data_IF_315953033255
#
_entry.id   IF_315953033255
#
_cell.length_a   1.000
_cell.length_b   1.000
_cell.length_c   1.000
_cell.angle_alpha   90.00
_cell.angle_beta   90.00
_cell.angle_gamma   90.00
#
_symmetry.space_group_name_H-M   'P 1'
#
loop_
_entity.id
_entity.type
_entity.pdbx_description
1 polymer ?
#
# COMPACT_ATOMS: atom_id res chain seq x y z
N UNK A 1 12.45 -45.74 -69.80
CA UNK A 1 11.45 -45.07 -69.48
C UNK A 1 10.85 -44.20 -68.15
N UNK A 2 11.61 -44.16 -67.90
CA UNK A 2 10.67 -43.61 -66.28
C UNK A 2 10.08 -42.18 -65.98
N UNK A 3 9.07 -42.64 -65.72
CA UNK A 3 7.94 -41.44 -65.28
C UNK A 3 8.32 -40.81 -63.83
N UNK A 4 8.74 -39.64 -63.48
CA UNK A 4 8.61 -39.06 -62.31
C UNK A 4 7.17 -38.63 -61.90
N UNK A 5 6.59 -38.90 -60.71
CA UNK A 5 5.31 -38.08 -60.62
C UNK A 5 5.57 -36.60 -59.80
N UNK A 6 5.39 -35.35 -60.45
CA UNK A 6 5.13 -33.88 -59.62
C UNK A 6 4.15 -33.52 -58.87
N UNK A 7 4.34 -34.00 -57.44
CA UNK A 7 4.04 -33.46 -56.38
C UNK A 7 3.42 -32.17 -56.36
N UNK A 8 1.84 -31.79 -56.82
CA UNK A 8 1.49 -30.39 -56.91
C UNK A 8 0.72 -30.28 -55.57
N UNK A 9 1.64 -29.42 -54.76
CA UNK A 9 0.83 -28.91 -53.10
C UNK A 9 0.13 -27.05 -53.73
N UNK A 10 -1.07 -27.56 -53.05
CA UNK A 10 -2.06 -26.66 -53.13
C UNK A 10 -2.15 -26.09 -52.10
N UNK A 11 -1.30 -25.27 -51.63
CA UNK A 11 -2.20 -24.49 -50.10
C UNK A 11 -2.74 -23.15 -50.18
N UNK A 12 -4.34 -23.82 -49.69
CA UNK A 12 -5.37 -23.20 -49.48
C UNK A 12 -4.88 -22.15 -48.45
N UNK A 13 -4.97 -20.66 -48.55
CA UNK A 13 -4.79 -19.95 -47.10
C UNK A 13 -6.45 -20.33 -46.84
N UNK A 14 -6.48 -20.66 -45.20
CA UNK A 14 -7.56 -20.30 -44.72
C UNK A 14 -7.87 -19.00 -44.07
N UNK A 15 -8.45 -18.03 -44.21
CA UNK A 15 -8.83 -16.53 -43.43
C UNK A 15 -8.97 -16.57 -42.31
N UNK A 16 -8.43 -16.84 -41.43
CA UNK A 16 -8.96 -16.90 -40.21
C UNK A 16 -9.54 -14.83 -39.92
N UNK A 17 -11.22 -15.32 -40.21
CA UNK A 17 -11.91 -14.26 -39.47
C UNK A 17 -11.58 -13.93 -38.15
N UNK A 18 -10.86 -12.59 -37.47
CA UNK A 18 -10.54 -12.27 -36.07
C UNK A 18 -11.99 -11.57 -35.76
N UNK A 19 -12.62 -12.49 -34.74
CA UNK A 19 -13.85 -11.67 -34.35
C UNK A 19 -13.49 -11.18 -33.51
N UNK A 20 -13.36 -9.39 -33.46
CA UNK A 20 -13.19 -8.22 -33.33
C UNK A 20 -14.51 -8.48 -32.02
N UNK A 21 -13.68 -9.38 -30.51
CA UNK A 21 -14.58 -8.71 -29.28
C UNK A 21 -15.04 -7.13 -28.76
N UNK A 22 -16.59 -6.83 -28.83
CA UNK A 22 -16.71 -5.68 -28.53
C UNK A 22 -15.84 -5.11 -27.39
N UNK A 23 -15.21 -3.86 -27.61
CA UNK A 23 -14.77 -3.32 -26.69
C UNK A 23 -16.15 -2.87 -25.70
N UNK A 24 -16.37 -2.91 -24.84
CA UNK A 24 -16.94 -2.56 -23.79
C UNK A 24 -16.82 -1.30 -23.58
N UNK A 25 -16.44 -0.21 -23.45
CA UNK A 25 -16.51 1.04 -23.54
C UNK A 25 -17.32 1.31 -22.02
N UNK A 26 -16.90 1.21 -21.31
CA UNK A 26 -17.36 1.72 -20.04
C UNK A 26 -17.09 3.22 -20.23
N UNK A 27 -17.83 3.90 -20.19
CA UNK A 27 -18.52 5.05 -19.91
C UNK A 27 -18.76 5.26 -18.48
N UNK A 28 -17.75 5.62 -17.78
CA UNK A 28 -17.74 6.28 -16.08
C UNK A 28 -18.54 7.72 -16.33
N UNK A 29 -19.69 7.97 -16.54
CA UNK A 29 -20.93 9.07 -16.36
C UNK A 29 -20.62 9.09 -14.72
N UNK A 30 -19.64 10.33 -14.57
CA UNK A 30 -19.68 10.70 -13.42
C UNK A 30 -21.19 11.46 -13.20
N UNK A 31 -21.95 11.01 -12.30
CA UNK A 31 -23.15 11.76 -11.68
C UNK A 31 -22.54 12.78 -11.30
N UNK A 32 -22.29 13.93 -11.80
CA UNK A 32 -22.56 15.47 -10.83
C UNK A 32 -23.43 15.63 -10.21
N UNK A 33 -23.91 14.77 -9.14
CA UNK A 33 -24.48 14.84 -7.91
C UNK A 33 -23.54 16.10 -7.28
N UNK A 34 -23.72 17.43 -7.80
CA UNK A 34 -23.12 18.50 -6.99
C UNK A 34 -23.93 18.11 -5.21
N UNK A 35 -22.79 17.89 -4.48
CA UNK A 35 -22.82 17.81 -2.98
C UNK A 35 -23.56 18.83 -2.45
N UNK A 36 -25.44 18.31 -2.21
CA UNK A 36 -25.71 18.68 -1.34
C UNK A 36 -25.47 19.09 -0.31
N UNK A 37 -24.72 20.45 0.10
CA UNK A 37 -25.01 21.09 1.45
C UNK A 37 -25.98 20.76 2.06
N UNK A 38 -25.76 19.67 2.37
CA UNK A 38 -26.63 19.36 4.15
C UNK A 38 -26.27 20.12 4.67
N UNK A 39 -27.13 21.29 5.45
CA UNK A 39 -26.49 22.55 6.08
C UNK A 39 -26.18 21.35 7.69
N UNK A 40 -25.44 21.34 8.00
CA UNK A 40 -24.71 21.24 9.19
C UNK A 40 -24.87 21.83 10.20
N UNK A 41 -26.17 23.08 10.36
CA UNK A 41 -26.19 24.17 11.22
C UNK A 41 -27.36 24.00 12.12
N UNK A 42 -27.98 22.90 11.67
CA UNK A 42 -29.44 22.34 12.49
C UNK A 42 -29.04 21.52 13.89
N UNK A 43 -28.08 20.93 14.05
CA UNK A 43 -27.85 20.09 15.36
C UNK A 43 -27.04 20.88 16.46
N UNK A 44 -26.67 22.35 16.53
CA UNK A 44 -25.95 23.23 17.35
C UNK A 44 -26.53 23.90 18.01
N UNK A 45 -27.87 24.57 17.72
CA UNK A 45 -28.53 25.90 18.23
C UNK A 45 -29.56 25.15 18.71
N UNK A 46 -30.02 24.17 19.42
CA UNK A 46 -31.00 23.50 20.84
C UNK A 46 -30.79 23.07 22.13
N UNK A 47 -29.72 24.01 22.66
CA UNK A 47 -29.20 23.96 23.68
C UNK A 47 -28.79 25.36 24.39
N UNK A 48 -29.33 26.54 24.03
CA UNK A 48 -29.34 27.62 24.76
C UNK A 48 -30.89 27.98 25.08
N UNK A 49 -31.31 27.13 25.66
CA UNK A 49 -32.27 27.55 26.78
C UNK A 49 -32.20 27.36 28.02
N UNK A 50 -31.60 29.15 28.57
CA UNK A 50 -31.54 29.48 29.75
C UNK A 50 -32.62 28.98 31.12
N UNK A 51 -32.17 27.83 31.65
CA UNK A 51 -32.65 27.64 32.60
C UNK A 51 -31.16 26.98 33.46
N UNK A 52 -30.25 27.88 34.14
CA UNK A 52 -29.53 27.46 34.89
C UNK A 52 -30.25 27.07 36.78
N UNK A 53 -30.17 25.53 36.47
CA UNK A 53 -30.81 25.14 37.67
C UNK A 53 -29.25 24.42 38.57
N UNK A 54 -28.52 25.64 39.28
CA UNK A 54 -27.37 25.43 40.22
C UNK A 54 -27.40 24.21 40.93
N UNK A 55 -28.12 23.34 40.94
CA UNK A 55 -28.29 22.29 42.06
C UNK A 55 -27.81 20.96 40.91
N UNK A 56 -27.39 21.18 39.63
CA UNK A 56 -26.98 19.98 38.59
C UNK A 56 -25.39 19.03 39.07
N UNK A 57 -25.05 17.85 39.79
CA UNK A 57 -23.99 17.39 40.50
C UNK A 57 -22.97 17.74 39.29
N UNK A 58 -23.00 17.37 38.12
CA UNK A 58 -22.17 17.78 36.53
C UNK A 58 -21.68 19.52 36.80
N UNK A 59 -22.00 20.26 37.45
CA UNK A 59 -21.50 21.45 37.51
C UNK A 59 -20.55 21.51 38.47
N UNK A 60 -20.98 21.25 39.62
CA UNK A 60 -19.89 21.06 40.80
C UNK A 60 -18.22 20.82 40.56
N UNK A 61 -17.92 20.05 39.24
CA UNK A 61 -16.38 19.57 38.97
C UNK A 61 -15.70 20.47 38.00
N UNK A 62 -16.40 21.62 37.65
CA UNK A 62 -15.94 22.16 36.88
C UNK A 62 -15.39 23.71 36.97
N UNK A 63 -15.64 23.88 37.98
CA UNK A 63 -15.19 25.00 39.32
C UNK A 63 -14.05 24.96 39.82
N UNK A 64 -14.14 23.78 40.05
CA UNK A 64 -12.29 23.56 40.98
C UNK A 64 -11.25 22.69 39.88
N UNK A 65 -11.26 23.15 38.78
CA UNK A 65 -10.00 22.88 37.70
C UNK A 65 -9.23 24.29 37.46
N UNK A 66 -8.38 24.83 38.65
CA UNK A 66 -7.84 25.86 38.28
C UNK A 66 -6.25 25.80 37.64
N UNK A 67 -6.49 24.31 36.92
CA UNK A 67 -5.35 23.78 36.26
C UNK A 67 -4.87 24.61 35.04
N UNK A 68 -3.59 25.45 34.99
CA UNK A 68 -3.51 26.24 33.83
C UNK A 68 -2.73 24.73 32.94
N UNK A 69 -3.39 24.53 32.48
CA UNK A 69 -3.29 23.67 31.46
C UNK A 69 -2.40 24.41 29.72
N UNK A 70 -0.92 24.03 29.91
CA UNK A 70 0.22 24.82 29.50
C UNK A 70 -0.28 23.52 28.15
N UNK A 71 -1.02 24.05 26.54
CA UNK A 71 -0.79 23.05 25.83
C UNK A 71 0.60 23.04 25.29
N UNK A 72 0.65 21.93 25.51
CA UNK A 72 1.98 20.94 24.33
C UNK A 72 1.67 20.96 23.20
N UNK A 73 1.83 21.43 22.49
CA UNK A 73 1.68 21.05 20.92
C UNK A 73 2.69 19.29 20.78
N UNK A 74 1.78 18.55 20.55
CA UNK A 74 2.23 17.13 20.20
C UNK A 74 3.42 16.97 19.31
N UNK A 75 3.88 16.35 19.64
CA UNK A 75 5.68 15.76 18.77
C UNK A 75 5.28 15.84 17.31
N UNK A 76 6.07 16.09 16.30
CA UNK A 76 5.73 15.98 15.08
C UNK A 76 5.99 14.33 14.65
N UNK A 77 4.78 13.95 14.27
CA UNK A 77 4.85 12.35 14.00
C UNK A 77 6.24 12.18 12.57
N UNK A 78 7.04 11.13 13.03
CA UNK A 78 8.21 10.96 11.65
C UNK A 78 8.58 9.88 11.89
N UNK A 79 8.58 9.01 10.36
CA UNK A 79 8.84 7.75 10.37
C UNK A 79 10.38 7.82 9.59
N UNK A 80 11.26 6.55 10.07
CA UNK A 80 11.94 5.96 9.41
C UNK A 80 11.97 5.26 8.50
N UNK A 81 12.55 5.64 7.10
CA UNK A 81 12.41 4.19 5.82
C UNK A 81 14.18 3.73 5.59
N UNK A 82 14.36 2.45 5.70
CA UNK A 82 15.73 2.61 5.57
C UNK A 82 15.60 1.59 4.49
N UNK A 83 16.45 1.31 3.29
CA UNK A 83 16.52 0.68 2.43
C UNK A 83 17.78 0.17 2.03
N UNK A 84 17.89 -1.72 1.86
CA UNK A 84 19.31 -1.81 2.12
C UNK A 84 19.28 -2.78 0.47
N UNK A 85 20.12 -2.39 -0.45
CA UNK A 85 20.26 -3.41 -1.57
C UNK A 85 21.65 -4.48 -1.41
N UNK A 86 21.49 -5.43 -1.08
CA UNK A 86 22.72 -6.38 -1.17
C UNK A 86 22.90 -6.71 -2.53
N UNK A 87 21.89 -6.36 -3.48
CA UNK A 87 22.13 -7.10 -5.06
C UNK A 87 22.73 -6.33 -5.89
N UNK A 88 23.55 -7.10 -6.81
CA UNK A 88 24.40 -6.56 -8.02
C UNK A 88 24.15 -5.26 -8.49
N UNK A 89 22.96 -5.28 -8.63
CA UNK A 89 22.10 -4.20 -9.44
C UNK A 89 21.06 -3.86 -9.16
N UNK A 90 20.68 -2.39 -9.85
CA UNK A 90 19.20 -2.49 -9.15
C UNK A 90 19.60 -1.06 -7.98
N UNK A 91 19.02 0.30 -7.61
CA UNK A 91 18.59 0.99 -6.83
C UNK A 91 17.65 0.73 -5.81
N UNK A 92 17.34 0.51 -4.70
CA UNK A 92 16.48 0.45 -3.44
C UNK A 92 15.92 1.34 -3.37
N UNK A 93 14.39 1.50 -4.06
CA UNK A 93 13.96 2.75 -3.70
C UNK A 93 12.34 2.84 -3.44
N UNK A 94 11.70 3.60 -3.08
CA UNK A 94 10.31 3.37 -3.05
C UNK A 94 9.19 4.51 -3.54
N UNK A 95 7.93 4.45 -3.90
CA UNK A 95 7.16 5.28 -4.44
C UNK A 95 6.24 5.33 -3.63
N UNK A 96 5.56 6.62 -3.67
CA UNK A 96 4.06 6.79 -3.12
C UNK A 96 3.63 8.29 -3.71
N UNK A 97 2.14 7.72 -3.67
CA UNK A 97 0.99 8.95 -4.44
C UNK A 97 1.28 10.06 -4.50
N UNK A 98 2.22 10.93 -3.18
CA UNK A 98 2.33 12.41 -3.44
C UNK A 98 3.33 12.83 -3.76
N UNK A 99 4.25 12.02 -4.19
CA UNK A 99 5.74 11.85 -4.96
C UNK A 99 5.81 11.16 -5.82
N UNK A 100 5.78 11.50 -7.01
CA UNK A 100 5.93 11.03 -8.45
C UNK A 100 7.45 10.67 -8.63
N UNK A 101 8.53 10.97 -7.77
CA UNK A 101 9.48 10.56 -8.27
C UNK A 101 10.14 9.75 -7.09
N UNK A 102 10.86 8.66 -7.04
CA UNK A 102 10.95 7.46 -6.52
C UNK A 102 12.26 8.24 -5.03
N UNK A 103 11.96 7.75 -3.89
CA UNK A 103 12.50 8.45 -2.47
C UNK A 103 13.18 7.32 -2.12
N UNK A 104 14.51 7.68 -1.18
CA UNK A 104 15.19 6.83 -0.88
C UNK A 104 15.28 6.94 0.94
N UNK A 105 16.38 6.08 1.45
CA UNK A 105 16.69 5.96 2.36
C UNK A 105 16.48 7.73 3.41
N UNK A 106 15.91 7.86 4.21
CA UNK A 106 15.71 9.02 5.08
C UNK A 106 14.41 9.06 6.35
N UNK A 107 14.62 9.87 6.93
CA UNK A 107 12.81 10.45 7.92
C UNK A 107 12.23 11.20 7.61
N UNK A 108 10.90 11.01 7.85
CA UNK A 108 9.91 11.76 6.79
C UNK A 108 8.75 12.07 7.88
N UNK A 109 8.18 13.24 7.80
CA UNK A 109 7.11 13.61 8.52
C UNK A 109 5.95 13.21 8.11
N UNK A 110 4.88 12.76 9.20
CA UNK A 110 3.38 12.51 9.03
C UNK A 110 3.18 10.72 8.61
N UNK A 111 2.19 10.77 7.79
CA UNK A 111 2.08 9.09 7.65
C UNK A 111 2.42 8.95 6.43
N UNK A 112 3.85 8.10 6.31
CA UNK A 112 4.56 7.37 5.35
C UNK A 112 3.87 6.00 4.64
N UNK A 113 3.32 6.46 3.21
CA UNK A 113 2.97 5.15 2.76
C UNK A 113 3.92 4.89 1.47
N UNK A 114 3.91 3.69 0.91
CA UNK A 114 5.03 3.40 -0.20
C UNK A 114 5.13 1.78 -0.92
N UNK A 115 5.35 1.74 -2.04
CA UNK A 115 5.66 0.89 -2.33
C UNK A 115 7.00 0.47 -2.92
N UNK A 116 8.39 0.05 -1.88
CA UNK A 116 9.39 -0.34 -1.99
C UNK A 116 10.05 -1.27 -3.35
N UNK A 117 10.74 -1.18 -4.03
CA UNK A 117 11.82 -2.32 -4.76
C UNK A 117 12.84 -1.57 -5.45
N UNK A 118 13.44 -2.58 -6.50
CA UNK A 118 15.04 -2.19 -7.22
C UNK A 118 14.43 -1.88 -8.41
N UNK A 119 14.98 -0.21 -8.17
CA UNK A 119 14.65 0.66 -9.39
C UNK A 119 16.04 -0.12 -10.29
N UNK A 120 15.32 -0.12 -12.18
CA UNK A 120 16.65 -0.59 -12.91
C UNK A 120 17.48 -1.90 -12.46
N UNK A 121 16.74 -2.44 -11.63
CA UNK A 121 17.26 -4.02 -11.51
C UNK A 121 17.91 -4.73 -12.81
N UNK A 122 19.16 -5.31 -13.20
CA UNK A 122 19.32 -5.88 -13.86
C UNK A 122 18.62 -7.45 -14.54
N UNK A 123 18.46 -7.66 -15.14
CA UNK A 123 17.99 -8.70 -15.84
C UNK A 123 16.61 -8.98 -15.68
N UNK A 124 15.70 -7.64 -15.00
CA UNK A 124 14.18 -7.56 -15.09
C UNK A 124 13.94 -6.08 -15.01
N UNK A 125 12.71 -5.61 -16.12
CA UNK A 125 12.58 -4.93 -16.31
C UNK A 125 11.68 -3.79 -14.82
N UNK A 126 11.79 -3.55 -13.92
CA UNK A 126 11.73 -3.19 -12.94
C UNK A 126 11.05 -2.13 -13.51
N UNK A 127 10.04 -1.28 -12.98
CA UNK A 127 8.98 -0.18 -13.17
C UNK A 127 8.66 0.52 -12.46
N UNK A 128 8.34 2.00 -12.15
CA UNK A 128 7.32 2.57 -11.09
C UNK A 128 6.39 1.40 -10.44
N UNK A 129 6.82 1.51 -9.23
CA UNK A 129 5.79 1.05 -8.27
C UNK A 129 6.26 -0.85 -7.87
N UNK A 130 7.55 -1.14 -8.48
CA UNK A 130 7.73 -2.81 -9.05
C UNK A 130 7.12 -3.05 -10.00
N UNK A 131 6.71 -2.60 -10.90
CA UNK A 131 5.34 -3.26 -12.03
C UNK A 131 6.78 -4.33 -12.76
N UNK A 132 6.78 -5.38 -13.37
CA UNK A 132 7.37 -6.63 -13.58
C UNK A 132 8.12 -7.32 -11.98
N UNK A 133 8.52 -6.59 -11.54
CA UNK A 133 9.24 -6.85 -9.71
C UNK A 133 8.60 -7.22 -8.40
N UNK A 134 9.10 -7.79 -7.57
CA UNK A 134 8.21 -8.25 -5.96
C UNK A 134 8.63 -6.77 -5.32
N UNK A 135 7.82 -6.42 -4.86
CA UNK A 135 7.71 -5.31 -4.12
C UNK A 135 7.42 -5.50 -2.35
N UNK A 136 7.69 -4.26 -1.58
CA UNK A 136 7.50 -4.48 -0.46
C UNK A 136 6.17 -3.46 -0.66
N UNK A 137 5.00 -3.31 0.18
CA UNK A 137 3.93 -2.60 0.13
C UNK A 137 4.47 -2.32 2.12
N UNK A 138 4.18 -0.92 1.89
CA UNK A 138 4.02 -0.12 3.69
C UNK A 138 3.35 1.07 3.85
N UNK A 139 3.27 1.33 5.34
CA UNK A 139 2.22 2.33 6.02
C UNK A 139 2.77 2.41 7.06
N UNK A 140 2.97 3.69 7.87
CA UNK A 140 3.45 4.17 8.79
C UNK A 140 2.62 5.48 9.28
N UNK A 141 2.17 5.13 10.68
CA UNK A 141 1.28 6.04 11.08
C UNK A 141 1.26 5.66 12.67
N UNK A 142 1.26 6.92 13.05
CA UNK A 142 1.25 7.18 14.85
C UNK A 142 -0.03 7.53 15.32
N UNK A 143 -1.11 7.65 14.34
CA UNK A 143 -2.78 7.55 14.56
C UNK A 143 -3.31 9.02 14.47
N UNK A 144 -2.19 10.05 14.12
CA UNK A 144 -2.87 11.17 14.03
C UNK A 144 -4.11 11.87 13.24
N UNK A 145 -5.29 10.38 13.35
CA UNK A 145 -6.53 10.75 12.31
C UNK A 145 -5.91 9.51 11.43
N UNK A 146 -5.38 9.06 11.30
CA UNK A 146 -4.97 7.97 10.25
C UNK A 146 -5.34 6.84 10.64
N UNK A 147 -5.37 6.45 12.19
CA UNK A 147 -5.42 5.02 13.05
C UNK A 147 -3.72 4.58 13.25
N UNK A 148 -3.18 4.45 14.67
CA UNK A 148 -2.16 3.95 14.87
C UNK A 148 -1.61 2.55 14.30
N UNK A 149 -2.12 2.01 13.17
CA UNK A 149 -1.77 0.70 12.41
C UNK A 149 -0.51 1.12 11.45
N UNK A 150 -0.19 0.53 11.55
CA UNK A 150 2.01 0.37 10.70
C UNK A 150 1.67 -0.94 10.50
N UNK A 151 1.82 -1.10 8.40
CA UNK A 151 1.41 -2.37 8.08
C UNK A 151 2.67 -2.59 7.09
N UNK A 152 2.82 -3.78 6.73
CA UNK A 152 3.66 -3.68 5.13
C UNK A 152 3.24 -5.63 4.99
N UNK A 153 3.92 -5.61 3.81
CA UNK A 153 3.80 -6.60 2.89
C UNK A 153 4.39 -7.06 1.88
N UNK A 154 4.66 -8.20 1.31
CA UNK A 154 5.35 -8.37 0.35
C UNK A 154 4.30 -8.34 -0.68
N UNK A 155 4.00 -8.12 -2.06
CA UNK A 155 3.28 -7.84 -3.04
C UNK A 155 4.42 -8.55 -4.27
N UNK A 156 3.56 -9.81 -5.14
CA UNK A 156 3.61 -10.78 -6.30
C UNK A 156 2.29 -10.74 -6.55
N UNK A 157 1.78 -9.63 -6.88
CA UNK A 157 0.45 -9.56 -7.81
C UNK A 157 0.62 -9.70 -9.22
N UNK A 158 0.92 -10.78 -10.11
CA UNK A 158 1.04 -11.11 -11.67
C UNK A 158 -0.75 -11.25 -11.81
N UNK A 159 -1.16 -10.51 -12.12
CA UNK A 159 -2.51 -10.48 -13.14
C UNK A 159 -2.83 -9.10 -13.64
N UNK A 160 -3.68 -9.41 -14.60
CA UNK A 160 -4.36 -8.37 -15.31
C UNK A 160 -5.07 -7.55 -14.25
N UNK A 161 -4.40 -6.07 -14.20
CA UNK A 161 -5.18 -5.20 -13.28
C UNK A 161 -4.23 -5.03 -11.79
N UNK A 162 -3.50 -6.18 -11.65
CA UNK A 162 -2.93 -6.10 -10.21
C UNK A 162 -1.22 -5.38 -10.46
N UNK A 163 -0.69 -4.88 -11.21
CA UNK A 163 0.16 -4.12 -10.86
C UNK A 163 1.78 -5.13 -11.69
N UNK A 164 1.16 -6.51 -12.10
CA UNK A 164 2.06 -7.38 -12.75
C UNK A 164 3.38 -7.61 -11.84
N UNK A 165 3.27 -7.60 -10.62
CA UNK A 165 4.16 -7.72 -9.77
C UNK A 165 4.71 -9.36 -9.54
N UNK A 166 6.31 -9.51 -9.90
CA UNK A 166 6.96 -10.84 -10.10
C UNK A 166 7.67 -11.11 -9.13
N UNK A 167 8.38 -12.38 -8.88
CA UNK A 167 9.06 -12.47 -8.30
C UNK A 167 10.95 -12.77 -8.51
N UNK A 168 11.60 -11.49 -8.92
CA UNK A 168 13.05 -11.60 -9.34
C UNK A 168 13.86 -11.80 -8.36
N UNK A 169 13.42 -11.02 -7.02
CA UNK A 169 15.15 -11.21 -6.03
C UNK A 169 14.23 -11.39 -4.26
N UNK A 170 15.27 -11.57 -3.93
CA UNK A 170 14.63 -11.86 -2.56
C UNK A 170 14.47 -11.15 -1.70
N UNK A 171 13.52 -10.84 -0.52
CA UNK A 171 13.30 -9.38 0.09
C UNK A 171 12.92 -9.70 1.21
N UNK A 172 13.03 -8.67 2.48
CA UNK A 172 13.04 -8.78 3.74
C UNK A 172 12.33 -7.76 4.10
N UNK A 173 11.38 -7.47 5.11
CA UNK A 173 11.33 -6.29 6.12
C UNK A 173 10.90 -6.99 7.53
N UNK A 174 11.62 -5.39 7.84
CA UNK A 174 10.95 -5.42 9.76
C UNK A 174 10.81 -4.15 10.03
N UNK A 175 9.94 -3.97 10.68
CA UNK A 175 9.72 -2.44 11.82
C UNK A 175 10.91 -2.47 12.43
N UNK A 176 11.43 -1.20 13.33
CA UNK A 176 12.25 -0.38 13.89
C UNK A 176 11.08 0.61 15.19
N UNK A 177 12.43 1.08 16.11
CA UNK A 177 11.32 1.94 16.92
C UNK A 177 10.56 1.21 17.63
N UNK A 178 9.54 1.95 19.00
CA UNK A 178 9.21 2.00 19.56
C UNK A 178 7.97 1.36 19.14
N UNK A 179 7.78 -0.42 18.73
CA UNK A 179 6.75 -1.07 18.47
C UNK A 179 5.78 -1.81 19.42
N UNK A 180 4.38 -2.42 19.41
CA UNK A 180 4.14 -2.76 20.13
C UNK A 180 3.27 -3.82 19.31
N UNK A 181 2.96 -4.62 19.98
CA UNK A 181 1.91 -5.85 18.96
C UNK A 181 1.86 -5.69 17.51
N UNK A 182 3.78 -5.81 17.00
CA UNK A 182 3.70 -6.53 15.87
C UNK A 182 3.16 -7.80 16.13
N UNK A 183 2.57 -8.16 15.08
CA UNK A 183 1.79 -9.71 15.05
C UNK A 183 2.73 -11.12 14.95
N UNK A 184 3.66 -10.75 16.31
CA UNK A 184 4.36 -11.98 16.55
C UNK A 184 4.15 -13.96 17.08
N UNK A 185 4.33 -14.23 15.66
CA UNK A 185 3.46 -15.64 15.46
C UNK A 185 2.78 -15.69 14.34
N UNK A 186 2.24 -14.57 13.41
CA UNK A 186 1.54 -14.52 12.38
C UNK A 186 2.34 -14.79 11.01
N UNK A 187 1.46 -15.60 9.88
CA UNK A 187 2.16 -16.15 8.73
C UNK A 187 3.25 -15.10 8.34
N UNK A 188 3.32 -13.70 8.34
CA UNK A 188 4.26 -12.72 7.38
C UNK A 188 5.55 -12.50 7.97
N UNK A 189 5.74 -13.64 8.95
CA UNK A 189 7.14 -13.29 9.41
C UNK A 189 7.78 -14.31 8.72
N UNK A 190 8.41 -13.79 7.65
CA UNK A 190 9.54 -14.40 7.30
C UNK A 190 9.73 -14.03 6.08
N UNK A 191 11.17 -14.12 5.19
CA UNK A 191 11.88 -13.28 4.24
C UNK A 191 11.18 -14.24 3.54
N UNK A 192 10.83 -12.94 1.78
CA UNK A 192 10.48 -13.48 0.96
C UNK A 192 11.07 -14.55 -0.25
N UNK A 193 11.36 -15.24 0.04
CA UNK A 193 12.69 -16.30 -0.85
C UNK A 193 12.30 -16.42 -2.45
N UNK A 194 11.48 -16.24 -2.56
CA UNK A 194 10.35 -17.20 -3.80
C UNK A 194 8.97 -16.49 -4.09
N UNK A 195 8.74 -17.43 -5.55
CA UNK A 195 7.27 -16.75 -6.08
C UNK A 195 6.07 -17.39 -5.79
N UNK A 196 6.26 -18.32 -4.42
CA UNK A 196 5.20 -18.85 -4.17
C UNK A 196 4.56 -18.65 -2.84
N UNK A 197 3.45 -18.86 -2.12
CA UNK A 197 3.04 -18.84 -0.60
C UNK A 197 4.01 -19.33 0.24
N UNK A 198 4.68 -20.65 0.11
CA UNK A 198 5.52 -21.37 1.02
C UNK A 198 6.93 -20.64 0.77
N UNK A 199 7.33 -20.18 -0.03
CA UNK A 199 8.88 -19.50 -0.30
C UNK A 199 8.53 -18.20 0.60
N UNK A 200 7.22 -17.38 0.04
CA UNK A 200 7.12 -16.13 0.76
C UNK A 200 5.83 -16.09 1.65
N UNK A 201 6.42 -16.27 2.88
CA UNK A 201 5.13 -16.21 3.96
C UNK A 201 4.23 -14.70 3.69
N UNK A 202 3.15 -14.70 4.05
CA UNK A 202 1.87 -13.63 4.08
C UNK A 202 2.11 -12.83 3.01
N UNK A 203 2.95 -13.28 1.86
CA UNK A 203 2.99 -12.09 0.44
C UNK A 203 1.48 -12.53 -0.29
N UNK A 204 0.94 -11.45 -1.11
CA UNK A 204 0.07 -11.30 -1.96
C UNK A 204 0.31 -11.45 -3.11
N UNK A 205 -0.70 -12.82 -3.99
CA UNK A 205 -0.38 -13.21 -5.14
C UNK A 205 -1.08 -13.04 -6.02
N UNK A 206 -1.10 -13.41 -7.24
CA UNK A 206 -2.21 -13.46 -8.42
C UNK A 206 -2.58 -12.11 -8.65
N UNK A 207 -4.04 -12.19 -8.91
CA UNK A 207 -5.25 -11.59 -8.63
C UNK A 207 -5.93 -11.44 -7.63
N UNK A 208 -5.60 -11.52 -6.27
CA UNK A 208 -6.79 -11.88 -5.66
C UNK A 208 -6.29 -11.19 -4.15
N UNK A 209 -7.09 -9.88 -3.75
CA UNK A 209 -6.67 -9.01 -3.05
C UNK A 209 -6.21 -9.75 -1.16
N UNK A 210 -7.26 -11.13 -1.29
CA UNK A 210 -6.95 -12.11 -0.19
C UNK A 210 -6.31 -12.99 -0.14
N UNK A 211 -5.39 -12.94 -1.07
CA UNK A 211 -4.42 -14.37 -1.33
C UNK A 211 -3.06 -14.15 -0.48
N UNK A 212 -3.09 -13.22 0.28
CA UNK A 212 -1.85 -12.72 1.77
C UNK A 212 -2.27 -11.83 2.79
N UNK A 213 -1.22 -11.67 3.79
CA UNK A 213 -1.43 -11.10 4.83
C UNK A 213 -0.70 -10.10 5.07
N UNK A 214 -1.10 -9.02 5.70
CA UNK A 214 -0.09 -7.50 5.93
C UNK A 214 0.22 -8.02 7.32
N UNK A 215 1.61 -7.40 7.66
CA UNK A 215 1.99 -7.80 9.46
C UNK A 215 1.87 -6.84 10.03
N UNK A 216 1.17 -6.21 10.47
CA UNK A 216 0.96 -5.32 10.87
C UNK A 216 1.51 -5.13 12.68
N UNK A 217 1.41 -3.94 12.81
CA UNK A 217 2.33 -3.29 14.39
C UNK A 217 1.57 -1.64 14.90
N UNK A 218 1.64 -1.80 15.95
CA UNK A 218 1.68 -0.44 16.91
C UNK A 218 2.66 0.25 17.09
N UNK A 219 2.66 1.53 17.56
CA UNK A 219 3.97 1.90 17.80
C UNK A 219 3.99 3.80 17.56
N UNK A 220 4.73 4.66 17.92
CA UNK A 220 4.87 5.71 17.81
C UNK A 220 6.28 6.19 16.76
N UNK A 221 6.32 6.80 15.89
CA UNK A 221 7.90 6.99 15.39
C UNK A 221 8.02 5.57 14.45
N UNK A 222 7.27 4.85 14.24
CA UNK A 222 7.63 3.48 13.82
C UNK A 222 8.68 3.54 12.66
N UNK A 223 9.60 2.98 12.27
CA UNK A 223 11.11 2.95 10.82
C UNK A 223 10.16 1.41 10.37
N UNK A 224 10.83 1.61 9.43
CA UNK A 224 10.76 0.12 8.76
C UNK A 224 12.06 -0.09 8.07
N UNK A 225 12.81 -1.03 8.27
CA UNK A 225 13.80 -1.59 7.23
C UNK A 225 13.35 -2.70 6.17
N UNK A 226 13.76 -2.49 5.01
CA UNK A 226 14.03 -3.52 4.03
C UNK A 226 15.02 -3.56 3.17
N UNK A 227 15.36 -5.01 2.99
CA UNK A 227 16.05 -5.63 2.41
C UNK A 227 15.99 -6.38 1.31
N UNK A 228 16.44 -6.11 0.33
CA UNK A 228 17.13 -6.72 -0.75
C UNK A 228 17.74 -7.75 -1.37
N UNK A 229 17.94 -8.82 -1.39
CA UNK A 229 19.23 -9.77 -1.90
C UNK A 229 20.04 -10.12 -0.93
#
# INVERSE_FOLDING_TARGET
MLFRPILLIISTAVGTFAAVAPRAHWQITYSDDEPNEVMANAYFEQDQQDDIQPESPVYKYVSDFQGEQTYQEPPEEKHKVTLISNCNSGKAVYTDNDHPQPRGNGTYPGLVSGIAYLQEFEHAHCQYGGVNCGAVQFTLSDGSGHGMMNSASYDLMDAPGFGNHKFHYKMNYKFEGETYDCDRGSAAEGPCTGGTPEQCPGGFFGGDWYSGRRTECRGSDVGIIITFC
#
